data_IF_353745217022
#
_entry.id   IF_353745217022
#
_cell.length_a   1.000
_cell.length_b   1.000
_cell.length_c   1.000
_cell.angle_alpha   90.00
_cell.angle_beta   90.00
_cell.angle_gamma   90.00
#
_symmetry.space_group_name_H-M   'P 1'
#
loop_
_entity.id
_entity.type
_entity.pdbx_description
1 polymer ?
#
# COMPACT_ATOMS: atom_id res chain seq x y z
N UNK A 1 -7.71 -8.78 -14.75
CA UNK A 1 -6.34 -8.46 -15.52
C UNK A 1 -6.51 -9.62 -16.32
N UNK A 2 -6.65 -10.76 -16.53
CA UNK A 2 -5.81 -12.24 -16.88
C UNK A 2 -7.36 -12.15 -17.94
N UNK A 3 -8.27 -12.11 -17.75
CA UNK A 3 -9.89 -12.26 -18.76
C UNK A 3 -9.34 -11.26 -20.22
N UNK A 4 -8.84 -9.97 -19.73
CA UNK A 4 -8.59 -9.05 -20.70
C UNK A 4 -7.66 -9.59 -21.91
N UNK A 5 -6.42 -10.07 -20.91
CA UNK A 5 -5.05 -10.78 -22.01
C UNK A 5 -6.01 -12.02 -22.59
N UNK A 6 -6.63 -13.08 -22.21
CA UNK A 6 -7.68 -13.89 -22.87
C UNK A 6 -8.67 -13.11 -24.10
N UNK A 7 -9.29 -12.30 -23.68
CA UNK A 7 -10.04 -11.76 -24.81
C UNK A 7 -10.23 -10.65 -25.72
N UNK A 8 -8.40 -10.84 -26.07
CA UNK A 8 -7.91 -10.02 -27.20
C UNK A 8 -8.14 -8.21 -26.86
N UNK A 9 -8.78 -7.92 -25.54
CA UNK A 9 -8.51 -6.77 -25.09
C UNK A 9 -6.96 -6.53 -24.74
N UNK A 10 -6.90 -5.29 -25.81
CA UNK A 10 -5.21 -5.06 -25.66
C UNK A 10 -4.92 -4.49 -24.04
N UNK A 11 -3.39 -4.73 -24.25
CA UNK A 11 -2.54 -5.09 -22.45
C UNK A 11 -2.89 -3.61 -22.25
N UNK A 12 -2.58 -2.86 -23.23
CA UNK A 12 -2.37 -0.94 -23.40
C UNK A 12 -3.99 -0.38 -22.94
N UNK A 13 -5.37 -0.99 -23.19
CA UNK A 13 -6.69 -0.66 -22.36
C UNK A 13 -6.68 -1.22 -20.60
N UNK A 14 -6.17 -2.02 -20.32
CA UNK A 14 -6.09 -2.66 -19.11
C UNK A 14 -5.35 -1.83 -18.11
N UNK A 15 -3.97 -1.55 -18.59
CA UNK A 15 -2.96 -0.83 -18.56
C UNK A 15 -3.55 0.87 -17.97
N UNK A 16 -4.36 1.41 -19.00
CA UNK A 16 -5.13 2.35 -18.71
C UNK A 16 -5.58 2.45 -18.18
N UNK A 17 -7.01 1.32 -17.95
CA UNK A 17 -7.85 1.72 -16.69
C UNK A 17 -7.74 1.24 -15.23
N UNK A 18 -6.63 0.57 -15.39
CA UNK A 18 -6.07 0.41 -13.97
C UNK A 18 -4.70 1.06 -13.28
N UNK A 19 -4.54 1.87 -14.41
CA UNK A 19 -3.14 2.44 -14.13
C UNK A 19 -1.65 1.97 -14.15
N UNK A 20 -1.91 0.84 -13.91
CA UNK A 20 -0.65 -0.49 -13.55
C UNK A 20 0.69 -0.07 -14.94
N UNK A 21 1.75 -0.95 -14.63
CA UNK A 21 2.66 -0.63 -16.01
C UNK A 21 2.24 -1.80 -16.72
N UNK A 22 2.25 -1.79 -17.92
CA UNK A 22 2.65 -3.05 -19.00
C UNK A 22 2.91 -4.15 -18.88
N UNK A 23 4.13 -4.08 -18.25
CA UNK A 23 4.94 -5.21 -17.69
C UNK A 23 4.24 -6.32 -16.76
N UNK A 24 3.44 -5.38 -15.37
CA UNK A 24 3.06 -5.81 -14.58
C UNK A 24 2.09 -6.67 -14.49
N UNK A 25 1.41 -5.77 -15.33
CA UNK A 25 0.04 -6.92 -16.25
C UNK A 25 0.58 -7.67 -16.87
N UNK A 26 1.51 -7.93 -18.04
CA UNK A 26 1.91 -9.37 -18.28
C UNK A 26 2.89 -10.49 -17.45
N UNK A 27 3.05 -10.04 -16.85
CA UNK A 27 3.56 -10.96 -15.19
C UNK A 27 2.09 -11.66 -14.75
N UNK A 28 1.26 -11.05 -14.40
CA UNK A 28 -0.04 -11.35 -13.99
C UNK A 28 -0.68 -12.51 -14.58
N UNK A 29 -0.84 -12.06 -15.81
CA UNK A 29 -1.26 -12.54 -16.73
C UNK A 29 -0.67 -13.88 -17.09
N UNK A 30 0.54 -14.12 -17.16
CA UNK A 30 1.42 -15.05 -17.40
C UNK A 30 1.33 -16.52 -16.35
N UNK A 31 1.20 -16.16 -14.85
CA UNK A 31 0.57 -16.78 -13.93
C UNK A 31 -0.85 -17.61 -13.91
N UNK A 32 -1.59 -17.44 -14.04
CA UNK A 32 -3.16 -17.48 -14.54
C UNK A 32 -2.94 -18.57 -15.82
N UNK A 33 -2.51 -18.62 -16.44
CA UNK A 33 -3.03 -19.84 -17.68
C UNK A 33 -3.32 -21.25 -17.14
N UNK A 34 -3.07 -21.42 -15.73
CA UNK A 34 -2.77 -22.72 -14.97
C UNK A 34 -4.56 -22.90 -14.12
N UNK A 35 -5.15 -22.28 -13.99
CA UNK A 35 -6.55 -21.53 -12.68
C UNK A 35 -7.24 -21.02 -13.72
N UNK A 36 -7.92 -21.91 -14.27
CA UNK A 36 -9.88 -22.05 -14.61
C UNK A 36 -10.36 -22.44 -13.95
N UNK A 37 -11.63 -21.82 -13.55
CA UNK A 37 -12.80 -22.64 -12.79
C UNK A 37 -13.50 -22.39 -13.72
N UNK A 38 -14.29 -23.64 -14.24
CA UNK A 38 -15.30 -23.85 -15.18
C UNK A 38 -16.82 -23.52 -14.74
N UNK A 39 -17.60 -22.53 -15.52
CA UNK A 39 -18.68 -22.07 -15.16
C UNK A 39 -19.00 -20.83 -14.97
N UNK A 40 -18.19 -19.99 -14.94
CA UNK A 40 -18.53 -18.54 -14.60
C UNK A 40 -18.72 -17.94 -16.06
N UNK A 41 -19.40 -16.86 -16.40
CA UNK A 41 -19.97 -16.17 -17.60
C UNK A 41 -18.73 -15.17 -17.74
N UNK A 42 -18.56 -14.76 -18.89
CA UNK A 42 -17.15 -13.34 -19.06
C UNK A 42 -17.27 -12.00 -18.19
N UNK A 43 -19.00 -12.03 -18.59
CA UNK A 43 -20.04 -10.89 -17.91
C UNK A 43 -19.16 -10.64 -16.25
N UNK A 44 -19.74 -12.08 -15.93
CA UNK A 44 -19.70 -12.60 -14.43
C UNK A 44 -18.47 -12.35 -13.89
N UNK A 45 -17.40 -12.63 -14.14
CA UNK A 45 -15.92 -12.38 -14.14
C UNK A 45 -15.50 -11.06 -14.20
N UNK A 46 -15.62 -10.32 -15.47
CA UNK A 46 -15.36 -9.30 -15.62
C UNK A 46 -16.00 -8.26 -14.09
N UNK A 47 -16.85 -8.23 -13.91
CA UNK A 47 -18.11 -8.04 -12.75
C UNK A 47 -17.14 -8.36 -11.42
N UNK A 48 -16.66 -9.02 -11.40
CA UNK A 48 -15.79 -9.69 -10.12
C UNK A 48 -14.39 -8.83 -9.94
N UNK A 49 -14.01 -8.74 -11.37
CA UNK A 49 -12.72 -8.20 -11.46
C UNK A 49 -12.68 -6.69 -10.74
N UNK A 50 -13.99 -6.15 -11.84
CA UNK A 50 -14.11 -4.60 -11.15
C UNK A 50 -14.32 -4.00 -9.92
N UNK A 51 -15.28 -5.43 -9.31
CA UNK A 51 -15.59 -4.88 -7.57
C UNK A 51 -13.98 -5.15 -7.07
N UNK A 52 -13.00 -6.12 -6.92
CA UNK A 52 -11.72 -6.28 -6.53
C UNK A 52 -11.07 -5.09 -6.98
N UNK A 53 -10.93 -4.87 -8.19
CA UNK A 53 -10.45 -3.00 -8.65
C UNK A 53 -10.72 -2.15 -7.51
N UNK A 54 -12.48 -1.90 -7.49
CA UNK A 54 -12.91 -1.03 -6.39
C UNK A 54 -12.53 -1.57 -5.03
N UNK A 55 -12.49 -2.55 -4.82
CA UNK A 55 -12.03 -2.76 -3.27
C UNK A 55 -10.33 -2.72 -3.01
N UNK A 56 -9.48 -3.11 -4.07
CA UNK A 56 -8.34 -2.75 -3.74
C UNK A 56 -8.02 -0.94 -3.44
N UNK A 57 -8.48 -0.03 -4.80
CA UNK A 57 -8.71 1.28 -4.49
C UNK A 57 -9.05 1.90 -3.60
N UNK A 58 -9.98 1.38 -2.81
CA UNK A 58 -10.30 1.87 -1.49
C UNK A 58 -9.44 1.29 -0.39
N UNK A 59 -8.74 0.13 -0.39
CA UNK A 59 -8.35 -0.27 0.70
C UNK A 59 -6.72 0.41 0.31
N UNK A 60 -6.28 1.10 -0.67
CA UNK A 60 -5.07 1.80 -1.26
C UNK A 60 -5.17 3.24 -0.55
N UNK A 61 -6.36 4.06 -0.47
CA UNK A 61 -6.82 5.22 0.04
C UNK A 61 -6.41 5.19 1.26
N UNK A 62 -7.46 4.25 2.12
CA UNK A 62 -7.77 4.28 3.73
C UNK A 62 -5.90 3.85 3.69
N UNK A 63 -5.19 3.03 3.58
CA UNK A 63 -3.72 2.85 3.52
C UNK A 63 -3.14 4.27 3.80
N UNK A 64 -3.19 5.08 3.12
CA UNK A 64 -2.64 6.46 2.52
C UNK A 64 -3.14 7.60 3.47
N UNK A 65 -4.41 7.07 3.81
CA UNK A 65 -4.94 8.12 5.44
C UNK A 65 -3.92 7.94 6.13
N UNK A 66 -4.07 6.47 6.79
CA UNK A 66 -3.75 5.64 7.90
C UNK A 66 -2.10 6.21 8.16
N UNK A 67 -0.96 6.41 6.84
CA UNK A 67 -0.05 6.36 6.78
C UNK A 67 0.14 7.91 7.41
N UNK A 68 -0.74 8.92 6.88
CA UNK A 68 -0.59 10.07 7.09
C UNK A 68 -0.87 10.44 8.08
N UNK A 69 -1.92 9.97 9.06
CA UNK A 69 -2.66 10.10 10.73
C UNK A 69 -1.34 9.41 11.36
N UNK A 70 -0.62 8.19 11.14
CA UNK A 70 0.44 7.54 12.26
C UNK A 70 1.17 8.59 11.97
N UNK A 71 1.81 9.22 10.28
CA UNK A 71 3.25 10.10 10.73
C UNK A 71 2.88 11.09 11.55
N UNK A 72 1.31 11.92 11.66
CA UNK A 72 1.23 12.86 12.33
C UNK A 72 1.47 12.91 13.59
N UNK A 73 1.08 11.67 14.17
CA UNK A 73 0.91 11.01 15.37
C UNK A 73 2.34 10.94 16.24
N UNK A 74 3.07 10.42 15.11
CA UNK A 74 4.45 10.07 16.00
C UNK A 74 5.22 11.58 16.08
N UNK A 75 5.07 12.07 14.90
CA UNK A 75 5.53 13.53 14.83
C UNK A 75 4.96 14.10 16.28
N UNK A 76 3.90 14.31 16.41
CA UNK A 76 3.86 15.11 17.96
C UNK A 76 4.18 14.32 18.80
N UNK A 77 3.90 12.80 18.87
CA UNK A 77 4.67 12.54 20.51
C UNK A 77 6.12 12.91 20.76
N UNK A 78 7.14 12.62 19.66
CA UNK A 78 8.41 12.84 19.59
C UNK A 78 8.46 14.67 19.81
N UNK A 79 7.62 15.62 19.36
CA UNK A 79 7.35 17.31 19.39
C UNK A 79 7.31 17.57 20.73
N UNK A 80 6.27 16.70 21.51
CA UNK A 80 5.92 16.62 22.63
C UNK A 80 7.08 16.25 24.09
N UNK A 81 7.91 15.55 23.78
CA UNK A 81 9.24 15.02 24.13
C UNK A 81 8.73 14.12 25.40
N UNK A 82 7.57 13.63 25.41
CA UNK A 82 6.92 12.57 26.38
C UNK A 82 7.43 11.01 25.89
N UNK A 83 7.45 11.06 24.53
CA UNK A 83 7.85 9.79 24.30
C UNK A 83 9.33 10.06 22.54
N UNK A 84 10.40 9.01 23.27
CA UNK A 84 11.35 8.90 22.16
C UNK A 84 11.25 8.14 21.37
N UNK A 85 11.76 7.84 20.34
CA UNK A 85 11.69 7.20 18.72
C UNK A 85 11.98 5.46 19.31
N UNK A 86 12.77 5.16 20.72
CA UNK A 86 13.02 3.88 20.68
C UNK A 86 11.01 3.27 21.73
N UNK A 87 10.77 4.27 22.03
CA UNK A 87 9.46 4.09 23.26
C UNK A 87 8.24 4.10 21.53
N UNK A 88 8.41 4.97 21.23
CA UNK A 88 7.40 4.51 19.94
C UNK A 88 7.41 3.13 19.12
N UNK A 89 8.86 2.91 18.68
CA UNK A 89 8.90 1.49 18.17
C UNK A 89 8.48 0.49 18.64
N UNK A 90 8.90 0.33 20.24
CA UNK A 90 8.26 -0.72 21.07
C UNK A 90 6.71 -0.88 20.93
N UNK A 91 5.81 0.35 21.21
CA UNK A 91 4.59 0.61 20.96
C UNK A 91 3.86 -0.22 19.85
N UNK A 92 4.78 0.48 18.64
CA UNK A 92 3.94 0.83 17.54
C UNK A 92 4.19 -0.86 16.26
N UNK A 93 5.13 -1.61 17.10
CA UNK A 93 6.21 -2.16 15.94
C UNK A 93 6.83 -1.76 14.94
N UNK A 94 6.60 -1.00 14.73
CA UNK A 94 7.51 -0.12 13.54
C UNK A 94 8.55 0.26 14.06
N UNK A 95 10.33 -0.03 13.50
CA UNK A 95 11.36 0.04 13.62
C UNK A 95 11.58 1.37 13.99
N UNK A 96 12.79 2.08 14.85
CA UNK A 96 13.02 3.31 14.93
C UNK A 96 13.81 3.64 13.82
N UNK A 97 14.26 3.12 12.72
CA UNK A 97 15.10 3.56 11.33
C UNK A 97 13.85 3.89 10.51
N UNK A 98 12.40 3.30 10.73
CA UNK A 98 11.56 3.44 9.83
C UNK A 98 10.92 4.99 10.39
N UNK A 99 10.89 4.68 11.72
CA UNK A 99 10.33 6.15 12.27
C UNK A 99 10.74 7.23 12.09
N UNK A 100 12.30 7.35 11.73
CA UNK A 100 13.25 8.31 11.26
C UNK A 100 13.01 8.76 10.27
N UNK A 101 12.86 7.76 9.01
CA UNK A 101 12.67 7.63 7.89
C UNK A 101 11.33 8.59 7.66
N UNK A 102 10.16 7.92 8.11
CA UNK A 102 8.64 8.85 7.94
C UNK A 102 8.77 9.83 8.59
N UNK A 103 9.78 10.72 9.69
CA UNK A 103 9.93 12.16 10.66
C UNK A 103 10.59 12.56 9.91
N UNK A 104 11.83 12.18 8.58
CA UNK A 104 12.54 13.01 8.05
C UNK A 104 12.08 14.06 7.47
N UNK A 105 12.55 15.21 7.59
CA UNK A 105 12.35 17.25 7.37
C UNK A 105 10.98 17.56 8.48
N UNK A 106 10.64 16.94 9.11
CA UNK A 106 9.59 17.45 10.58
C UNK A 106 10.27 18.89 11.22
N UNK A 107 11.70 19.09 11.17
CA UNK A 107 11.95 20.02 12.39
C UNK A 107 12.26 19.65 13.38
N UNK A 108 12.00 17.99 13.61
CA UNK A 108 12.20 17.65 14.85
C UNK A 108 13.85 17.38 15.66
N UNK A 109 14.04 17.92 16.95
CA UNK A 109 15.02 17.62 17.35
C UNK A 109 15.57 16.85 17.35
N UNK A 110 17.12 16.75 17.74
CA UNK A 110 18.42 15.46 17.81
C UNK A 110 17.64 14.63 18.98
N UNK A 111 17.03 15.14 19.95
CA UNK A 111 16.76 14.78 21.66
C UNK A 111 15.88 13.74 21.46
N UNK A 112 14.61 13.87 20.67
CA UNK A 112 13.53 12.55 20.17
C UNK A 112 14.19 11.40 19.52
N UNK A 113 15.37 11.23 19.20
CA UNK A 113 16.06 10.16 18.44
C UNK A 113 17.41 9.70 19.66
N UNK A 114 17.99 9.96 20.76
CA UNK A 114 18.25 9.72 21.45
C UNK A 114 17.50 8.94 23.02
N UNK A 115 18.28 8.11 23.40
CA UNK A 115 17.35 6.81 24.32
C UNK A 115 17.54 7.90 25.61
N UNK A 116 17.00 7.68 26.50
CA UNK A 116 16.72 8.57 27.74
C UNK A 116 17.31 7.42 28.57
N UNK A 117 18.35 8.03 29.34
CA UNK A 117 18.37 7.13 30.50
C UNK A 117 17.70 7.09 31.17
N UNK A 118 16.63 5.97 31.82
CA UNK A 118 16.02 5.45 33.01
C UNK A 118 16.47 6.04 34.09
#
# INVERSE_FOLDING_TARGET
MAAALTARVPVAAIAAITGLKLTDVKKIGKGHSDSYVAGVSREQHLAGLAEIAGQLLEAVEEKATAERKFRADVVEALRSGQLDVFRIAALTAVTAERLREITRGTGLRGEAFRSRPS
#
